data_IF_633119480260
#
_entry.id   IF_633119480260
#
_cell.length_a   1.000
_cell.length_b   1.000
_cell.length_c   1.000
_cell.angle_alpha   90.00
_cell.angle_beta   90.00
_cell.angle_gamma   90.00
#
_symmetry.space_group_name_H-M   'P 1'
#
loop_
_entity.id
_entity.type
_entity.pdbx_description
1 polymer ?
#
# COMPACT_ATOMS: atom_id res chain seq x y z
N UNK A 1 -16.23 13.53 1.68
CA UNK A 1 -16.83 12.74 3.01
C UNK A 1 -15.19 13.73 3.42
N UNK A 2 -15.64 14.59 5.07
CA UNK A 2 -14.05 14.78 5.78
C UNK A 2 -13.95 13.69 7.00
N UNK A 3 -13.14 13.47 7.57
CA UNK A 3 -12.45 12.92 8.70
C UNK A 3 -11.60 13.20 9.35
N UNK A 4 -11.99 13.30 10.27
CA UNK A 4 -10.58 14.26 11.42
C UNK A 4 -9.87 13.39 12.02
N UNK A 5 -8.96 13.51 11.80
CA UNK A 5 -7.22 12.81 12.62
C UNK A 5 -7.36 12.89 13.86
N UNK A 6 -7.72 13.95 15.06
CA UNK A 6 -7.88 14.00 16.16
C UNK A 6 -8.80 13.36 17.49
N UNK A 7 -10.34 12.89 16.41
CA UNK A 7 -11.37 12.49 17.18
C UNK A 7 -12.20 11.59 15.69
N UNK A 8 -13.06 11.06 16.55
CA UNK A 8 -13.95 10.30 15.58
C UNK A 8 -15.19 11.16 14.39
N UNK A 9 -14.89 12.39 14.44
CA UNK A 9 -15.52 12.81 13.53
C UNK A 9 -15.66 12.19 12.05
N UNK A 10 -17.00 12.37 11.13
CA UNK A 10 -16.58 11.68 10.02
C UNK A 10 -18.26 12.13 9.42
N UNK A 11 -17.85 13.03 8.29
CA UNK A 11 -19.31 13.51 7.82
C UNK A 11 -19.19 13.48 6.18
N UNK A 12 -20.44 13.11 5.72
CA UNK A 12 -20.49 13.86 3.99
C UNK A 12 -20.24 15.31 3.68
N UNK A 13 -19.61 15.54 3.37
CA UNK A 13 -19.54 17.24 3.19
C UNK A 13 -20.07 17.71 1.61
N UNK A 14 -20.11 17.06 0.47
CA UNK A 14 -20.15 16.68 -0.41
C UNK A 14 -20.75 15.60 -1.15
N UNK A 15 -21.87 15.31 -2.14
CA UNK A 15 -22.35 13.91 -2.99
C UNK A 15 -22.52 15.12 -3.96
N UNK A 16 -21.61 14.47 -5.48
CA UNK A 16 -22.08 14.88 -6.59
C UNK A 16 -22.40 13.98 -7.41
N UNK A 17 -23.76 13.68 -8.29
CA UNK A 17 -23.98 12.67 -9.25
C UNK A 17 -22.91 13.02 -10.67
N UNK A 18 -21.91 12.56 -10.58
CA UNK A 18 -20.94 12.70 -12.13
C UNK A 18 -21.59 11.24 -13.06
N UNK A 19 -21.29 11.86 -14.45
CA UNK A 19 -21.27 11.04 -15.96
C UNK A 19 -20.14 11.37 -16.11
N UNK A 20 -18.93 10.44 -15.99
CA UNK A 20 -17.81 10.46 -16.94
C UNK A 20 -16.80 11.71 -16.00
N UNK A 21 -16.39 11.95 -14.51
CA UNK A 21 -15.92 12.81 -14.10
C UNK A 21 -14.23 12.81 -15.27
N UNK A 22 -14.06 14.11 -15.36
CA UNK A 22 -12.49 14.52 -16.15
C UNK A 22 -11.89 15.11 -14.62
N UNK A 23 -10.54 15.02 -15.33
CA UNK A 23 -9.47 15.60 -13.77
C UNK A 23 -9.73 17.31 -13.72
N UNK A 24 -10.17 17.93 -14.33
CA UNK A 24 -10.50 19.35 -14.13
C UNK A 24 -11.57 19.53 -13.22
N UNK A 25 -12.64 19.00 -13.33
CA UNK A 25 -13.88 18.86 -12.81
C UNK A 25 -13.53 18.55 -10.98
N UNK A 26 -12.85 17.66 -11.22
CA UNK A 26 -12.25 16.92 -9.96
C UNK A 26 -11.54 17.96 -8.90
N UNK A 27 -10.77 18.30 -9.99
CA UNK A 27 -9.26 19.37 -9.21
C UNK A 27 -10.78 20.34 -8.73
N UNK A 28 -11.50 21.42 -9.09
CA UNK A 28 -12.26 22.24 -9.37
C UNK A 28 -13.12 21.50 -8.04
N UNK A 29 -13.65 21.00 -7.76
CA UNK A 29 -14.40 20.48 -6.54
C UNK A 29 -13.88 19.81 -5.59
N UNK A 30 -12.75 19.57 -5.76
CA UNK A 30 -11.46 19.08 -4.43
C UNK A 30 -11.21 20.56 -3.86
N UNK A 31 -11.07 21.81 -5.00
CA UNK A 31 -10.45 23.20 -4.41
C UNK A 31 -11.53 23.81 -3.64
N UNK A 32 -13.47 23.37 -4.43
CA UNK A 32 -14.11 24.13 -3.76
C UNK A 32 -14.53 23.67 -1.98
N UNK A 33 -14.20 22.02 -2.08
CA UNK A 33 -14.62 21.49 -0.63
C UNK A 33 -13.52 21.97 0.44
N UNK A 34 -12.39 21.90 -0.25
CA UNK A 34 -11.26 21.90 0.91
C UNK A 34 -11.64 23.66 1.02
N UNK A 35 -11.54 25.17 -0.07
CA UNK A 35 -12.01 26.09 0.75
C UNK A 35 -12.77 26.42 1.40
N UNK A 36 -13.82 26.00 1.18
CA UNK A 36 -15.29 25.76 2.37
C UNK A 36 -15.01 25.26 3.44
N UNK A 37 -14.49 24.07 3.76
CA UNK A 37 -14.23 23.36 4.97
C UNK A 37 -13.27 24.34 5.56
N UNK A 38 -12.13 25.62 5.31
CA UNK A 38 -11.53 25.90 5.62
C UNK A 38 -12.32 27.17 6.28
N UNK A 39 -13.15 27.53 5.10
CA UNK A 39 -13.91 28.74 6.20
C UNK A 39 -14.68 28.92 6.59
N UNK A 40 -15.42 27.29 7.22
CA UNK A 40 -15.77 27.38 8.31
C UNK A 40 -15.09 26.88 9.55
N UNK A 41 -14.06 26.80 9.60
CA UNK A 41 -13.09 26.35 10.43
C UNK A 41 -12.22 25.21 10.76
N UNK A 42 -12.61 24.33 9.80
CA UNK A 42 -11.86 23.12 9.78
C UNK A 42 -10.25 23.44 9.09
N UNK A 43 -9.19 22.80 9.46
CA UNK A 43 -8.03 22.31 9.01
C UNK A 43 -7.95 21.09 8.02
N UNK A 44 -8.05 21.33 6.87
CA UNK A 44 -7.35 20.02 5.89
C UNK A 44 -6.35 20.23 5.63
N UNK A 45 -5.77 19.18 6.11
CA UNK A 45 -4.10 18.58 5.57
C UNK A 45 -3.96 17.58 4.71
N UNK A 46 -5.09 16.83 4.14
CA UNK A 46 -4.41 15.48 3.26
C UNK A 46 -6.01 15.34 2.87
N UNK A 47 -5.78 14.67 1.37
CA UNK A 47 -6.58 14.12 0.30
C UNK A 47 -6.35 12.85 0.57
N UNK A 48 -7.11 11.96 0.79
CA UNK A 48 -6.99 10.36 0.62
C UNK A 48 -7.70 9.88 -0.61
N UNK A 49 -7.48 8.96 -1.84
CA UNK A 49 -8.00 8.81 -2.94
C UNK A 49 -7.42 7.36 -3.18
N UNK A 50 -8.54 6.74 -4.08
CA UNK A 50 -8.11 5.55 -4.61
C UNK A 50 -7.15 5.36 -5.51
N UNK A 51 -6.26 4.62 -6.39
CA UNK A 51 -5.72 4.57 -7.43
C UNK A 51 -6.26 4.73 -9.02
N UNK A 52 -6.82 5.87 -9.08
CA UNK A 52 -7.87 5.79 -10.44
C UNK A 52 -6.32 7.28 -10.84
N UNK A 53 -6.42 7.02 -12.11
CA UNK A 53 -5.64 7.81 -13.03
C UNK A 53 -6.13 9.51 -12.85
N UNK A 54 -7.67 9.18 -13.11
CA UNK A 54 -8.10 11.26 -13.11
C UNK A 54 -7.62 11.50 -11.21
N UNK A 55 -7.60 11.02 -10.75
CA UNK A 55 -7.83 11.32 -9.05
C UNK A 55 -6.02 11.94 -9.64
N UNK A 56 -4.74 11.43 -9.60
CA UNK A 56 -3.89 11.62 -9.58
C UNK A 56 -3.61 13.35 -10.69
N UNK A 57 -3.98 13.11 -11.93
CA UNK A 57 -4.39 14.51 -12.57
C UNK A 57 -5.10 15.42 -12.04
N UNK A 58 -6.06 15.37 -11.23
CA UNK A 58 -6.76 16.13 -10.99
C UNK A 58 -6.26 16.93 -9.43
N UNK A 59 -5.27 16.27 -8.88
CA UNK A 59 -4.09 17.10 -8.18
C UNK A 59 -2.86 17.91 -8.44
N UNK A 60 -2.62 17.44 -9.58
CA UNK A 60 -1.39 18.13 -10.76
C UNK A 60 -1.39 19.58 -10.60
N UNK A 61 -3.11 20.19 -11.06
CA UNK A 61 -3.21 21.42 -10.69
C UNK A 61 -2.84 22.30 -9.81
N UNK A 62 -2.95 21.65 -8.58
CA UNK A 62 -2.37 22.26 -7.23
C UNK A 62 -1.07 22.52 -6.92
N UNK A 63 0.33 21.95 -7.97
CA UNK A 63 1.58 22.16 -8.30
C UNK A 63 1.68 23.77 -8.21
N UNK A 64 2.75 24.48 -7.76
CA UNK A 64 2.94 26.23 -7.98
C UNK A 64 3.37 26.11 -9.48
N UNK A 65 2.95 27.22 -10.20
CA UNK A 65 3.13 27.36 -11.35
C UNK A 65 4.38 28.36 -11.15
N UNK A 66 4.95 28.28 -10.24
CA UNK A 66 6.95 28.85 -10.37
C UNK A 66 7.12 28.18 -8.87
N UNK A 67 7.97 27.32 -9.67
CA UNK A 67 8.67 26.53 -8.41
C UNK A 67 10.08 27.60 -7.75
N UNK A 68 9.54 28.08 -6.76
CA UNK A 68 11.03 28.47 -6.10
C UNK A 68 11.74 27.46 -5.93
N UNK A 69 13.46 27.88 -6.31
CA UNK A 69 14.35 27.12 -5.98
C UNK A 69 14.61 27.01 -4.32
N UNK A 70 13.78 25.74 -3.83
CA UNK A 70 13.97 25.09 -2.88
C UNK A 70 15.35 24.25 -3.10
N UNK A 71 16.49 23.96 -2.49
CA UNK A 71 17.76 23.54 -2.14
C UNK A 71 17.32 21.65 -2.43
N UNK A 72 17.83 20.81 -3.45
CA UNK A 72 17.14 19.64 -3.11
C UNK A 72 18.15 19.40 -2.14
N UNK A 73 17.58 18.24 -1.45
CA UNK A 73 18.08 17.82 -0.45
C UNK A 73 17.40 16.61 -0.44
N UNK A 74 16.68 16.06 -1.55
CA UNK A 74 15.99 14.86 -1.25
C UNK A 74 16.04 14.50 -3.11
N UNK A 75 16.87 12.81 -3.66
CA UNK A 75 16.58 13.02 -5.08
C UNK A 75 16.15 12.45 -5.76
N UNK A 76 15.48 13.24 -6.91
CA UNK A 76 14.28 13.63 -7.96
C UNK A 76 13.76 12.43 -8.02
N UNK A 77 12.84 11.77 -7.71
CA UNK A 77 11.77 11.38 -8.55
C UNK A 77 10.30 11.99 -9.01
N UNK A 78 10.60 12.74 -10.23
CA UNK A 78 9.63 13.50 -10.85
C UNK A 78 7.93 13.36 -10.65
N UNK A 79 8.41 11.17 -9.99
CA UNK A 79 7.09 10.89 -10.46
C UNK A 79 5.97 10.84 -9.10
N UNK A 80 6.51 11.03 -7.95
CA UNK A 80 5.80 10.89 -6.66
C UNK A 80 5.70 11.96 -5.94
N UNK A 81 4.75 13.11 -6.34
CA UNK A 81 4.76 14.66 -5.81
C UNK A 81 3.59 13.93 -4.89
N UNK A 82 3.76 14.42 -3.45
CA UNK A 82 3.03 13.40 -2.40
C UNK A 82 2.53 15.36 -1.41
N UNK A 83 2.95 15.86 -1.64
CA UNK A 83 3.34 17.38 -1.04
C UNK A 83 2.80 18.22 -2.10
N UNK A 84 1.73 18.74 -2.03
CA UNK A 84 0.62 20.11 -2.57
C UNK A 84 1.30 21.26 -1.94
N UNK A 85 1.35 22.75 -2.39
CA UNK A 85 0.57 24.04 -1.71
C UNK A 85 -0.47 23.83 -1.53
N UNK A 86 -1.54 24.30 0.16
CA UNK A 86 -2.63 24.05 0.19
C UNK A 86 -3.36 25.35 -0.37
N UNK A 87 -4.45 25.04 -0.64
CA UNK A 87 -5.19 25.98 -1.76
C UNK A 87 -5.64 27.58 -0.79
N UNK A 88 -5.89 27.34 0.37
CA UNK A 88 -5.88 28.74 1.30
C UNK A 88 -4.98 29.17 1.84
N UNK A 89 -3.79 28.80 1.61
CA UNK A 89 -2.37 28.83 2.76
C UNK A 89 -1.68 28.36 1.98
N UNK A 90 -0.81 29.02 1.16
CA UNK A 90 0.46 28.24 -0.09
C UNK A 90 1.46 27.68 1.09
N UNK A 91 1.75 28.20 2.01
CA UNK A 91 3.07 28.26 2.80
C UNK A 91 2.46 26.41 4.08
N UNK A 92 1.21 25.92 3.27
CA UNK A 92 0.80 24.85 4.39
C UNK A 92 0.58 23.60 4.01
N UNK A 93 1.41 22.50 4.12
CA UNK A 93 1.01 21.56 2.66
C UNK A 93 -0.01 21.02 2.93
N UNK A 94 -0.40 20.39 1.78
CA UNK A 94 -2.07 19.54 1.77
C UNK A 94 -0.95 18.16 0.79
N UNK A 95 -0.92 17.17 1.91
CA UNK A 95 -0.50 15.60 1.45
C UNK A 95 -1.81 15.07 0.61
N UNK A 96 -1.53 14.21 -0.56
CA UNK A 96 -1.92 13.43 -1.07
C UNK A 96 -1.30 12.16 -0.64
N UNK A 97 -2.45 11.05 -0.31
CA UNK A 97 -2.08 9.91 -0.05
C UNK A 97 -3.11 9.09 -1.25
N UNK A 98 -2.90 8.19 -1.02
CA UNK A 98 -3.48 6.79 -2.35
C UNK A 98 -3.98 5.93 -0.78
N UNK A 99 -5.26 5.23 -0.46
CA UNK A 99 -5.75 4.32 0.06
C UNK A 99 -5.13 2.88 0.42
N UNK A 100 -4.57 2.82 1.37
CA UNK A 100 -3.43 1.64 1.36
C UNK A 100 -4.40 0.30 1.30
N UNK A 101 -5.95 0.46 1.13
CA UNK A 101 -6.67 -0.84 1.19
C UNK A 101 -6.47 -1.15 -0.43
N UNK A 102 -6.38 -0.36 -1.27
CA UNK A 102 -6.48 -0.29 -2.49
C UNK A 102 -5.08 -0.80 -2.84
N UNK A 103 -3.74 -0.52 -2.56
CA UNK A 103 -2.75 -0.57 -2.88
C UNK A 103 -2.35 -2.15 -2.28
N UNK A 104 -3.03 -2.66 -1.34
CA UNK A 104 -3.13 -3.82 -0.88
C UNK A 104 -3.74 -5.05 -1.81
N UNK A 105 -4.86 -4.02 -2.26
CA UNK A 105 -5.28 -4.90 -3.45
C UNK A 105 -4.63 -4.83 -5.14
N UNK A 106 -4.16 -4.00 -5.07
CA UNK A 106 -2.97 -3.89 -6.14
C UNK A 106 -1.94 -4.87 -6.98
N UNK A 107 -1.04 -4.90 -5.01
CA UNK A 107 -0.02 -5.72 -4.77
C UNK A 107 -0.75 -7.26 -5.17
N UNK A 108 -1.84 -7.56 -4.92
CA UNK A 108 -2.42 -9.49 -5.20
C UNK A 108 -2.59 -9.33 -6.71
N UNK A 109 -3.13 -8.61 -7.45
CA UNK A 109 -3.70 -8.15 -8.76
C UNK A 109 -2.28 -8.32 -9.19
N UNK A 110 -1.50 -7.73 -9.12
CA UNK A 110 -0.17 -7.76 -9.87
C UNK A 110 0.39 -8.89 -10.09
N UNK A 111 0.56 -9.65 -8.62
CA UNK A 111 1.17 -10.77 -8.74
C UNK A 111 0.56 -11.80 -9.21
N UNK A 112 -1.22 -11.79 -9.30
CA UNK A 112 -1.68 -12.80 -10.22
C UNK A 112 -1.57 -12.75 -11.75
N UNK A 113 -1.45 -11.59 -12.03
CA UNK A 113 -1.24 -11.02 -13.64
C UNK A 113 -0.19 -11.13 -14.38
N UNK A 114 0.71 -11.33 -13.30
CA UNK A 114 2.15 -11.36 -14.09
C UNK A 114 2.51 -12.91 -14.85
N UNK A 115 3.53 -12.76 -15.69
CA UNK A 115 3.78 -14.26 -16.21
C UNK A 115 4.05 -14.95 -15.14
N UNK A 116 3.42 -16.73 -15.27
CA UNK A 116 3.95 -17.49 -13.99
C UNK A 116 3.36 -17.17 -12.28
N UNK A 117 2.36 -15.81 -12.61
CA UNK A 117 2.15 -15.27 -11.19
C UNK A 117 3.09 -15.56 -10.19
N UNK A 118 4.36 -15.15 -10.75
CA UNK A 118 5.58 -14.40 -10.23
C UNK A 118 6.05 -13.12 -9.86
N UNK A 119 6.36 -12.49 -8.21
CA UNK A 119 7.83 -11.77 -8.46
C UNK A 119 8.87 -11.97 -8.24
N UNK A 120 9.71 -11.08 -9.17
CA UNK A 120 11.22 -10.79 -8.41
C UNK A 120 11.66 -9.84 -7.79
N UNK A 121 11.77 -9.88 -6.84
CA UNK A 121 12.12 -9.11 -5.58
C UNK A 121 13.10 -9.50 -4.78
N UNK A 122 13.73 -8.00 -4.35
CA UNK A 122 14.64 -7.81 -3.28
C UNK A 122 14.76 -8.47 -2.31
N UNK A 123 15.47 -9.48 -1.43
CA UNK A 123 15.48 -9.46 0.38
C UNK A 123 14.94 -8.42 0.88
N UNK A 124 14.69 -8.59 2.02
CA UNK A 124 14.33 -7.64 3.04
C UNK A 124 15.32 -6.63 3.28
N UNK A 125 16.38 -7.82 3.82
CA UNK A 125 17.66 -7.39 4.28
C UNK A 125 18.53 -7.31 3.88
N UNK A 126 19.51 -6.18 3.30
CA UNK A 126 20.85 -6.22 2.85
C UNK A 126 22.06 -7.36 3.16
N UNK A 127 22.52 -7.63 2.46
CA UNK A 127 23.75 -8.97 2.95
C UNK A 127 24.84 -7.98 3.47
N UNK A 128 26.08 -8.49 3.96
CA UNK A 128 27.42 -7.76 4.53
C UNK A 128 27.93 -6.63 3.89
N UNK A 129 27.81 -6.68 2.49
CA UNK A 129 28.11 -6.16 1.62
C UNK A 129 27.40 -4.65 0.88
N UNK A 130 26.07 -4.76 1.47
CA UNK A 130 24.52 -3.84 1.29
C UNK A 130 24.09 -4.15 0.02
N UNK A 131 24.17 -4.84 -0.62
CA UNK A 131 23.22 -5.85 -1.46
C UNK A 131 22.30 -6.75 -1.16
N UNK A 132 21.29 -6.65 -1.76
CA UNK A 132 19.86 -7.49 -1.53
C UNK A 132 19.99 -8.37 -2.79
N UNK A 133 20.00 -9.63 -2.45
CA UNK A 133 19.61 -11.34 -3.01
C UNK A 133 18.03 -10.86 -3.78
N UNK A 134 18.29 -11.15 -5.12
CA UNK A 134 16.94 -10.90 -5.71
C UNK A 134 16.46 -12.38 -5.40
N UNK A 135 14.84 -12.37 -5.19
CA UNK A 135 14.25 -14.11 -4.83
C UNK A 135 13.25 -14.06 -5.65
N UNK A 136 12.46 -15.47 -5.76
CA UNK A 136 10.95 -15.48 -6.24
C UNK A 136 10.24 -15.27 -5.42
N UNK A 137 8.94 -14.59 -5.67
CA UNK A 137 7.47 -15.36 -4.90
C UNK A 137 6.68 -15.62 -5.97
N UNK A 138 6.15 -16.57 -5.80
CA UNK A 138 4.75 -17.48 -6.96
C UNK A 138 3.65 -17.67 -5.66
N UNK A 139 2.51 -17.15 -6.65
CA UNK A 139 1.43 -17.12 -6.60
C UNK A 139 0.95 -18.62 -6.06
N UNK A 140 1.37 -19.38 -7.44
CA UNK A 140 1.14 -20.33 -7.61
C UNK A 140 1.77 -21.46 -6.16
N UNK A 141 2.50 -21.00 -5.47
CA UNK A 141 3.25 -22.11 -4.34
C UNK A 141 1.84 -21.63 -3.15
N UNK A 142 1.46 -20.44 -3.05
CA UNK A 142 -0.16 -20.24 -2.42
C UNK A 142 -1.06 -20.97 -2.51
N UNK A 143 -1.55 -21.21 -4.19
CA UNK A 143 -2.44 -21.86 -4.41
C UNK A 143 -2.46 -23.64 -4.17
N UNK A 144 -1.19 -24.42 -4.18
CA UNK A 144 -0.85 -25.72 -4.62
C UNK A 144 -1.11 -25.65 -2.80
N UNK A 145 -0.75 -24.76 -1.71
CA UNK A 145 -0.39 -24.83 -0.06
C UNK A 145 -1.94 -25.05 0.14
N UNK A 146 -2.96 -24.47 -0.84
CA UNK A 146 -4.71 -23.97 -0.60
C UNK A 146 -5.09 -26.17 -0.70
N UNK A 147 -4.57 -26.00 -1.98
CA UNK A 147 -5.19 -27.43 -2.49
C UNK A 147 -4.84 -28.97 -1.81
N UNK A 148 -3.86 -28.54 -1.09
CA UNK A 148 -2.91 -29.42 -0.32
C UNK A 148 -4.06 -29.67 1.34
N UNK A 149 -4.70 -28.81 1.48
CA UNK A 149 -5.46 -28.33 2.85
C UNK A 149 -6.76 -27.75 2.53
N UNK A 150 -7.21 -27.81 1.45
CA UNK A 150 -8.45 -27.89 1.42
C UNK A 150 -9.99 -28.29 1.72
N UNK A 151 -9.57 -29.90 1.72
CA UNK A 151 -9.98 -30.92 2.22
C UNK A 151 -9.97 -31.19 3.47
N UNK A 152 -9.06 -30.92 4.38
CA UNK A 152 -8.15 -30.94 5.50
C UNK A 152 -9.18 -30.47 6.71
N UNK A 153 -9.94 -31.55 8.22
CA UNK A 153 -10.28 -30.97 8.76
C UNK A 153 -9.99 -29.69 9.29
N UNK A 154 -8.50 -29.80 9.61
CA UNK A 154 -7.70 -28.76 10.63
C UNK A 154 -6.18 -28.59 9.45
N UNK A 155 -6.67 -26.98 8.91
CA UNK A 155 -6.13 -26.45 8.35
C UNK A 155 -4.59 -25.05 9.05
N UNK A 156 -3.78 -25.06 8.55
CA UNK A 156 -2.51 -24.39 8.62
C UNK A 156 -3.11 -22.98 8.63
N UNK A 157 -3.50 -23.08 6.74
CA UNK A 157 -3.88 -21.62 5.86
C UNK A 157 -5.45 -21.58 6.32
N UNK A 158 -6.08 -21.83 7.51
CA UNK A 158 -7.66 -21.52 7.91
C UNK A 158 -8.60 -20.60 7.25
N UNK A 159 -7.27 -19.44 6.83
CA UNK A 159 -8.08 -18.25 6.23
C UNK A 159 -8.02 -17.88 5.06
N UNK A 160 -7.75 -18.50 4.13
CA UNK A 160 -7.62 -19.11 2.93
C UNK A 160 -8.81 -19.50 2.32
N UNK A 161 -9.21 -18.71 1.35
CA UNK A 161 -10.42 -19.63 0.76
C UNK A 161 -10.49 -19.71 -0.99
N UNK A 162 -10.93 -20.46 -1.65
CA UNK A 162 -10.58 -20.56 -3.40
C UNK A 162 -10.42 -19.43 -3.85
N UNK A 163 -11.63 -18.28 -3.44
CA UNK A 163 -12.20 -17.21 -3.89
C UNK A 163 -10.27 -16.16 -3.71
N UNK A 164 -9.94 -16.18 -2.91
CA UNK A 164 -8.72 -15.54 -2.83
C UNK A 164 -7.59 -15.83 -3.53
N UNK A 165 -7.26 -17.27 -3.63
CA UNK A 165 -6.41 -17.89 -4.40
C UNK A 165 -6.73 -17.63 -6.37
N UNK A 166 -8.11 -17.72 -6.50
CA UNK A 166 -7.82 -18.18 -7.67
C UNK A 166 -9.50 -17.31 -7.82
N UNK A 167 -9.52 -15.74 -8.06
CA UNK A 167 -10.94 -14.89 -7.69
C UNK A 167 -11.07 -14.41 -9.33
N UNK A 168 -12.23 -14.34 -9.40
CA UNK A 168 -12.97 -13.59 -10.50
C UNK A 168 -12.34 -12.65 -10.97
N UNK A 169 -13.18 -12.00 -11.93
CA UNK A 169 -12.44 -10.77 -11.91
C UNK A 169 -13.35 -9.22 -11.15
N UNK A 170 -14.45 -9.89 -10.53
CA UNK A 170 -15.18 -9.24 -9.84
C UNK A 170 -14.56 -9.32 -8.41
N UNK A 171 -14.27 -10.51 -7.81
CA UNK A 171 -13.88 -10.76 -6.53
C UNK A 171 -12.36 -9.84 -6.78
N UNK A 172 -11.84 -10.03 -8.05
CA UNK A 172 -10.20 -9.11 -7.67
C UNK A 172 -10.63 -7.56 -7.05
N UNK A 173 -11.67 -7.00 -6.90
CA UNK A 173 -11.98 -5.77 -5.98
C UNK A 173 -12.55 -5.81 -4.97
N UNK A 174 -12.53 -6.89 -4.21
CA UNK A 174 -12.97 -7.47 -2.81
C UNK A 174 -11.38 -7.38 -2.10
N UNK A 175 -11.41 -6.39 -1.13
CA UNK A 175 -10.45 -6.53 -0.14
C UNK A 175 -10.08 -7.48 1.06
N UNK A 176 -11.04 -7.93 1.08
CA UNK A 176 -11.34 -9.45 2.21
C UNK A 176 -10.77 -10.90 1.73
N UNK A 177 -10.98 -11.13 0.44
CA UNK A 177 -10.12 -11.33 -0.11
C UNK A 177 -8.34 -11.52 -0.63
N UNK A 178 -8.36 -9.93 -0.33
CA UNK A 178 -6.35 -9.72 -0.50
C UNK A 178 -6.01 -9.88 0.77
N UNK A 179 -7.36 -9.61 1.79
CA UNK A 179 -6.53 -9.97 3.35
C UNK A 179 -6.07 -11.20 3.52
N UNK A 180 -6.73 -12.27 3.11
CA UNK A 180 -6.87 -13.83 3.26
C UNK A 180 -5.38 -14.11 2.89
N UNK A 181 -4.71 -13.14 1.31
CA UNK A 181 -3.54 -13.74 0.84
C UNK A 181 -2.67 -13.04 2.02
N UNK A 182 -2.97 -11.68 2.42
CA UNK A 182 -1.84 -11.37 3.18
C UNK A 182 -2.18 -11.17 4.55
N UNK A 183 -2.55 -12.23 5.15
CA UNK A 183 -3.06 -12.66 6.41
C UNK A 183 -1.76 -12.72 7.22
N UNK A 184 -1.70 -12.12 8.94
CA UNK A 184 -0.52 -12.52 9.70
C UNK A 184 -0.45 -14.00 9.64
N UNK A 185 -0.72 -14.67 9.87
CA UNK A 185 -1.07 -16.34 9.79
C UNK A 185 0.03 -16.90 8.40
N UNK A 186 -0.54 -16.28 7.56
CA UNK A 186 -0.03 -16.83 6.02
C UNK A 186 1.11 -17.32 5.34
N UNK A 187 2.06 -16.24 6.09
CA UNK A 187 3.63 -16.58 5.84
C UNK A 187 3.85 -18.08 6.57
N UNK A 188 3.59 -18.25 8.12
CA UNK A 188 3.82 -19.22 8.50
C UNK A 188 3.21 -20.91 8.41
N UNK A 189 1.73 -20.35 7.91
CA UNK A 189 0.99 -21.73 7.54
C UNK A 189 2.14 -21.49 6.01
N UNK A 190 2.66 -21.46 5.01
CA UNK A 190 2.56 -21.29 4.07
C UNK A 190 4.27 -21.96 4.20
N UNK A 191 5.04 -22.16 5.30
CA UNK A 191 6.37 -22.10 5.60
C UNK A 191 6.02 -23.92 5.90
N UNK A 192 4.99 -24.02 6.74
CA UNK A 192 4.22 -25.22 7.91
C UNK A 192 4.48 -26.27 6.68
N UNK A 193 3.61 -25.99 5.56
CA UNK A 193 2.64 -26.43 4.49
C UNK A 193 3.61 -26.86 3.74
N UNK A 194 4.45 -26.15 3.32
CA UNK A 194 5.61 -25.61 2.17
C UNK A 194 7.11 -26.89 2.74
N UNK A 195 7.39 -26.85 4.03
CA UNK A 195 8.20 -27.50 4.32
C UNK A 195 8.09 -29.65 4.29
N UNK A 196 6.72 -29.68 5.02
CA UNK A 196 6.03 -31.26 4.62
C UNK A 196 5.65 -31.51 3.67
N UNK A 197 5.31 -30.88 2.89
CA UNK A 197 5.21 -30.90 1.24
C UNK A 197 5.84 -30.87 0.12
N UNK A 198 7.35 -30.53 0.85
CA UNK A 198 8.63 -30.21 -0.18
C UNK A 198 7.79 -29.10 -1.36
N UNK A 199 7.01 -28.03 -0.87
CA UNK A 199 6.76 -27.08 -2.32
C UNK A 199 7.67 -26.51 -2.55
N UNK A 200 7.79 -26.10 -3.52
CA UNK A 200 8.86 -24.76 -4.36
C UNK A 200 8.59 -23.45 -3.66
N UNK A 201 9.63 -22.77 -3.92
CA UNK A 201 9.77 -21.40 -3.39
C UNK A 201 8.90 -20.67 -2.08
N UNK A 202 8.51 -22.08 -1.53
CA UNK A 202 7.83 -21.77 -0.31
C UNK A 202 8.45 -20.71 0.58
N UNK A 203 9.44 -20.55 0.62
CA UNK A 203 10.26 -19.92 2.09
C UNK A 203 10.20 -18.04 1.57
N UNK A 204 10.86 -18.00 0.36
CA UNK A 204 10.86 -16.77 -0.39
C UNK A 204 9.51 -16.43 -0.65
N UNK A 205 8.32 -16.92 -0.94
CA UNK A 205 7.21 -16.53 -1.09
C UNK A 205 6.06 -15.99 0.00
N UNK A 206 6.97 -16.67 1.18
CA UNK A 206 6.61 -16.69 2.33
C UNK A 206 7.23 -15.02 3.36
N UNK A 207 8.53 -15.09 3.30
CA UNK A 207 9.20 -13.58 2.94
C UNK A 207 8.85 -12.39 2.56
N UNK A 208 8.14 -12.76 0.57
CA UNK A 208 7.61 -11.36 0.20
C UNK A 208 6.36 -11.12 1.33
N UNK A 209 5.10 -12.32 1.46
CA UNK A 209 4.06 -12.36 2.17
C UNK A 209 4.23 -11.42 3.56
N UNK A 210 5.58 -12.07 4.05
CA UNK A 210 5.87 -11.29 5.27
C UNK A 210 5.83 -9.76 5.56
N UNK A 211 7.13 -9.34 4.31
CA UNK A 211 7.21 -8.02 4.06
C UNK A 211 5.73 -7.19 4.25
N UNK A 212 4.76 -7.62 2.90
CA UNK A 212 4.00 -7.16 2.69
C UNK A 212 3.33 -6.53 4.21
N UNK A 213 2.71 -7.61 4.55
CA UNK A 213 2.19 -7.73 6.08
C UNK A 213 2.49 -6.96 6.74
N UNK A 214 3.22 -7.28 7.26
CA UNK A 214 4.32 -5.94 7.78
C UNK A 214 4.35 -4.61 7.94
N UNK A 215 4.29 -4.22 6.66
CA UNK A 215 3.82 -2.62 5.46
C UNK A 215 2.33 -2.36 6.33
N UNK A 216 1.74 -3.52 5.83
CA UNK A 216 -0.02 -3.33 6.00
C UNK A 216 -0.25 -3.03 7.58
N UNK A 217 0.14 -3.67 8.64
CA UNK A 217 -0.04 -3.47 10.06
C UNK A 217 0.64 -2.67 10.24
N UNK A 218 1.17 -1.26 9.75
CA UNK A 218 1.54 0.20 10.19
C UNK A 218 0.23 0.83 9.58
N UNK A 219 0.82 0.55 8.10
CA UNK A 219 -0.53 1.74 7.36
C UNK A 219 -1.87 1.86 7.47
N UNK A 220 -2.34 0.32 8.02
CA UNK A 220 -3.65 0.10 8.77
C UNK A 220 -4.25 0.55 10.22
N UNK A 221 -3.45 1.04 10.89
CA UNK A 221 -3.66 1.44 12.21
C UNK A 221 -5.15 2.50 12.23
N UNK A 222 -5.88 2.33 12.67
CA UNK A 222 -7.11 2.81 12.63
C UNK A 222 -7.49 3.51 13.77
N UNK A 223 -6.94 2.84 15.38
CA UNK A 223 -7.20 3.27 16.34
C UNK A 223 -6.08 3.61 17.46
N UNK A 224 -5.25 4.31 18.42
CA UNK A 224 -4.15 4.24 19.09
C UNK A 224 -4.02 2.57 19.79
N UNK A 225 -5.59 2.63 20.37
CA UNK A 225 -5.18 1.13 20.93
C UNK A 225 -5.16 -0.03 20.05
N UNK A 226 -4.81 -0.13 18.99
CA UNK A 226 -4.60 -1.49 17.93
C UNK A 226 -3.99 -2.52 18.19
N UNK A 227 -2.66 -1.78 18.79
CA UNK A 227 -1.50 -2.71 19.07
C UNK A 227 -1.68 -3.19 20.35
N UNK A 228 -2.01 -1.99 21.56
CA UNK A 228 -2.55 -2.59 22.11
C UNK A 228 -2.84 -4.06 22.65
N UNK A 229 -4.57 -4.02 21.78
CA UNK A 229 -5.49 -4.92 21.87
C UNK A 229 -4.65 -6.58 21.31
N UNK A 230 -4.28 -6.17 20.34
CA UNK A 230 -3.71 -7.63 19.30
C UNK A 230 -2.02 -7.54 19.96
N UNK A 231 -1.75 -7.00 20.96
CA UNK A 231 -0.08 -7.53 21.49
C UNK A 231 0.81 -6.93 20.28
N UNK A 232 0.58 -6.25 19.66
CA UNK A 232 1.86 -6.34 18.09
C UNK A 232 1.87 -4.90 18.20
N UNK A 233 3.34 -4.28 18.08
CA UNK A 233 4.35 -3.05 18.37
C UNK A 233 3.74 -2.48 17.01
N UNK A 234 4.01 -3.00 15.51
CA UNK A 234 3.92 -2.64 14.24
C UNK A 234 2.27 -2.62 14.08
N UNK A 235 1.34 -2.53 14.92
CA UNK A 235 -0.20 -2.06 14.96
C UNK A 235 -0.58 -0.47 15.88
N UNK A 236 0.49 -0.44 16.31
CA UNK A 236 0.47 0.72 17.10
C UNK A 236 0.66 2.20 16.63
N UNK A 237 0.06 3.23 16.59
CA UNK A 237 0.68 4.99 16.20
C UNK A 237 2.05 4.67 15.59
N UNK A 238 2.68 5.20 14.91
CA UNK A 238 3.86 5.71 14.39
C UNK A 238 4.55 6.96 14.88
N UNK A 239 5.09 6.96 16.32
CA UNK A 239 5.86 8.45 17.00
C UNK A 239 6.71 8.72 16.01
N UNK A 240 7.20 9.74 15.93
CA UNK A 240 8.39 11.01 15.14
C UNK A 240 9.65 10.48 16.12
N UNK A 241 9.80 9.25 16.43
CA UNK A 241 11.04 9.04 17.03
C UNK A 241 12.12 7.95 16.34
N UNK A 242 13.43 7.98 16.23
CA UNK A 242 14.14 7.80 15.66
C UNK A 242 14.46 5.89 16.38
N UNK A 243 13.92 5.61 17.61
CA UNK A 243 13.56 4.38 18.47
C UNK A 243 12.29 3.52 17.81
N UNK A 244 11.47 3.96 16.69
CA UNK A 244 10.25 3.41 16.61
C UNK A 244 10.65 2.64 15.27
N UNK A 245 10.88 1.43 15.77
CA UNK A 245 10.84 0.04 14.61
C UNK A 245 9.89 0.27 13.55
N UNK A 246 9.09 0.95 13.84
CA UNK A 246 8.06 1.28 12.38
C UNK A 246 8.79 1.87 11.84
N UNK A 247 9.25 2.82 11.89
CA UNK A 247 9.70 4.09 11.60
C UNK A 247 10.76 3.83 10.23
N UNK A 248 11.75 2.84 11.25
CA UNK A 248 13.19 2.01 10.62
C UNK A 248 12.58 1.40 9.76
N UNK A 249 11.04 0.56 9.85
CA UNK A 249 11.13 -0.58 8.78
C UNK A 249 10.35 0.26 7.68
N UNK A 250 9.36 1.47 7.80
CA UNK A 250 9.12 2.32 6.56
C UNK A 250 10.00 2.76 5.44
N UNK A 251 11.21 3.26 6.63
CA UNK A 251 12.50 3.42 6.41
C UNK A 251 12.97 2.29 5.15
N UNK A 252 13.32 1.10 5.65
CA UNK A 252 13.58 0.15 4.75
C UNK A 252 13.30 -0.28 4.01
N UNK A 253 11.43 -0.24 4.07
CA UNK A 253 10.62 -0.54 3.07
C UNK A 253 10.49 0.23 1.89
N UNK A 254 10.90 1.59 1.92
CA UNK A 254 11.43 2.79 0.85
C UNK A 254 12.72 2.60 0.14
N UNK A 255 13.44 2.06 0.70
CA UNK A 255 14.79 1.33 0.18
C UNK A 255 15.05 0.06 -0.76
N UNK A 256 13.99 -0.56 -0.09
CA UNK A 256 13.66 -1.97 -0.78
C UNK A 256 13.18 -1.96 -1.72
N UNK A 257 11.47 -0.74 -2.40
CA UNK A 257 11.12 -0.08 -3.10
C UNK A 257 12.13 -0.02 -4.12
N UNK A 258 12.82 0.93 -3.92
CA UNK A 258 13.67 1.57 -4.95
C UNK A 258 14.41 0.90 -5.37
N UNK A 259 15.57 -0.17 -4.70
CA UNK A 259 16.13 -1.35 -4.91
C UNK A 259 15.57 -1.76 -6.22
N UNK A 260 14.24 -2.67 -5.94
CA UNK A 260 13.57 -3.10 -6.49
C UNK A 260 12.89 -2.52 -7.72
N UNK A 261 12.73 -1.25 -7.71
CA UNK A 261 12.68 -0.34 -8.91
C UNK A 261 13.48 -0.22 -9.99
N UNK A 262 14.96 -0.29 -9.44
CA UNK A 262 16.53 0.01 -10.27
C UNK A 262 16.33 -0.88 -10.86
N UNK A 263 16.04 -2.83 -10.51
CA UNK A 263 16.48 -3.49 -11.33
C UNK A 263 15.34 -3.28 -12.60
N UNK A 264 16.39 -3.68 -13.40
CA UNK A 264 15.65 -4.11 -14.77
C UNK A 264 15.01 -5.51 -14.85
N UNK A 265 13.71 -6.06 -14.60
CA UNK A 265 13.28 -6.87 -15.21
C UNK A 265 11.79 -7.07 -16.26
N UNK A 266 11.69 -7.47 -17.32
CA UNK A 266 10.86 -7.12 -18.59
C UNK A 266 9.52 -8.05 -17.53
N UNK A 267 9.52 -8.75 -16.87
CA UNK A 267 8.04 -9.20 -16.07
C UNK A 267 8.47 -9.65 -14.75
N UNK A 268 7.66 -10.42 -13.99
CA UNK A 268 7.62 -10.70 -12.60
C UNK A 268 7.61 -9.65 -11.49
N UNK A 269 7.42 -8.02 -12.02
CA UNK A 269 7.25 -6.90 -10.82
C UNK A 269 6.02 -6.35 -10.54
N UNK A 270 6.77 -5.53 -9.76
CA UNK A 270 4.98 -4.40 -9.48
C UNK A 270 4.74 -3.68 -10.91
N UNK A 271 3.49 -3.29 -11.40
CA UNK A 271 3.51 -2.21 -12.20
C UNK A 271 4.59 -0.95 -11.62
N UNK A 272 4.39 -0.03 -12.76
CA UNK A 272 4.81 1.63 -12.29
C UNK A 272 3.91 1.92 -11.24
N UNK A 273 2.73 1.76 -11.90
CA UNK A 273 1.24 2.70 -10.94
C UNK A 273 1.20 2.26 -9.44
N UNK A 274 1.39 0.43 -9.37
CA UNK A 274 1.53 -0.08 -7.73
C UNK A 274 3.09 0.40 -6.94
N UNK A 275 3.65 0.71 -7.47
CA UNK A 275 5.22 0.66 -6.89
C UNK A 275 4.94 2.15 -6.67
N UNK A 276 4.39 3.09 -7.39
CA UNK A 276 4.29 4.44 -7.31
C UNK A 276 3.54 4.94 -5.76
N UNK A 277 2.66 3.91 -6.29
CA UNK A 277 1.54 4.33 -5.00
C UNK A 277 1.91 3.97 -3.74
N UNK A 278 2.45 2.36 -3.36
CA UNK A 278 3.10 2.11 -2.69
C UNK A 278 4.32 3.10 -1.84
N UNK A 279 5.10 3.67 -2.95
CA UNK A 279 5.94 4.45 -2.46
C UNK A 279 5.72 5.74 -1.89
N UNK A 280 4.21 6.39 -2.97
CA UNK A 280 4.25 7.62 -2.10
C UNK A 280 3.04 7.44 -0.69
N UNK A 281 2.91 6.56 -0.44
CA UNK A 281 1.70 6.14 0.45
C UNK A 281 2.59 5.46 2.21
N UNK A 282 4.04 5.59 1.76
CA UNK A 282 5.23 4.81 2.99
C UNK A 282 5.61 6.19 3.38
#
# INVERSE_FOLDING_TARGET
>A
MVHSLMNKFKEVVHIVPVHKPNSEFLHKLLREVICGLEKIGFKVICVVTDNNEINRKAMLPFKPTVVPAIPASSPKSPENDFVFPHPCDAQRPLFFLIDPVHILKCVRNNWLKTNDQCFWFPAFKPDETGQRQMLYAYFKTIKAAYELECDQLLRYGYTVSRKAVSPSDIEKQNVQLALQVFSESGPNALRAIGAKHQLKHYEETASFMETIVKWWKIANVKTPFKGARFRDDFKKPVFPSERDPKLSFVYDFLDWLEYWKEKQADTCKLTKETHGDLHQTT
#
